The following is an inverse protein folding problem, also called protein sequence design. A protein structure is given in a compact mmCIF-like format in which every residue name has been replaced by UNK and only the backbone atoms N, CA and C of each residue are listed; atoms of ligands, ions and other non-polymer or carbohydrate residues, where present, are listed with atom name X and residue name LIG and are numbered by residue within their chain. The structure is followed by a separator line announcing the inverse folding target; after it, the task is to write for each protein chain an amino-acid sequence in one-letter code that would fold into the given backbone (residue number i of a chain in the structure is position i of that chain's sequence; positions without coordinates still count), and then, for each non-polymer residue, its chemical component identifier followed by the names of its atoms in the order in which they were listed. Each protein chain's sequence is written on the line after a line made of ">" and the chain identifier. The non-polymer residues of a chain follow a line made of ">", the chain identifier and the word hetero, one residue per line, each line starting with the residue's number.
data_IF_459619791794
#
_entry.id   IF_459619791794
#
_cell.length_a   1.000
_cell.length_b   1.000
_cell.length_c   1.000
_cell.angle_alpha   90.00
_cell.angle_beta   90.00
_cell.angle_gamma   90.00
#
_symmetry.space_group_name_H-M   'P 1'
#
loop_
_entity.id
_entity.type
_entity.pdbx_description
1 polymer ?
#
# COMPACT_ATOMS: atom_id res chain seq x y z
N UNK A 1 -16.42 -9.27 -17.98
CA UNK A 1 -15.86 -8.96 -16.14
C UNK A 1 -16.40 -10.12 -15.56
N UNK A 2 -17.39 -10.64 -15.51
CA UNK A 2 -17.83 -11.99 -14.66
C UNK A 2 -16.83 -13.09 -14.74
N UNK A 3 -15.87 -13.14 -15.68
CA UNK A 3 -15.24 -14.02 -15.85
C UNK A 3 -14.31 -13.95 -15.17
N UNK A 4 -13.57 -12.88 -15.28
CA UNK A 4 -12.40 -12.51 -14.19
C UNK A 4 -12.48 -12.33 -12.51
N UNK A 5 -13.89 -11.71 -12.15
CA UNK A 5 -14.64 -11.83 -10.74
C UNK A 5 -14.79 -13.02 -10.31
N UNK A 6 -14.86 -13.98 -11.58
CA UNK A 6 -15.33 -15.75 -11.25
C UNK A 6 -14.11 -16.24 -10.27
N UNK A 7 -12.97 -15.83 -11.15
CA UNK A 7 -11.36 -16.24 -11.26
C UNK A 7 -10.64 -15.88 -9.82
N UNK A 8 -10.91 -14.21 -8.95
CA UNK A 8 -10.13 -13.87 -7.93
C UNK A 8 -11.05 -14.42 -7.14
N UNK A 9 -12.31 -14.63 -7.27
CA UNK A 9 -13.30 -15.43 -5.85
C UNK A 9 -12.77 -17.18 -5.80
N UNK A 10 -12.64 -17.38 -7.07
CA UNK A 10 -11.92 -18.85 -6.81
C UNK A 10 -9.98 -18.73 -6.28
N UNK A 11 -9.86 -17.86 -6.55
CA UNK A 11 -7.96 -17.79 -5.88
C UNK A 11 -8.20 -17.41 -4.40
N UNK A 12 -8.88 -16.92 -4.14
CA UNK A 12 -9.16 -16.55 -2.64
C UNK A 12 -9.88 -17.48 -1.76
N UNK A 13 -10.70 -18.47 -2.39
CA UNK A 13 -11.25 -19.43 -1.66
C UNK A 13 -10.21 -20.67 -1.48
N UNK A 14 -9.03 -20.99 -2.40
CA UNK A 14 -8.29 -21.65 -2.64
C UNK A 14 -7.11 -21.06 -1.43
N UNK A 15 -6.88 -20.01 -1.24
CA UNK A 15 -5.60 -19.48 -0.14
C UNK A 15 -5.75 -19.60 1.20
N UNK A 16 -7.13 -19.00 1.16
CA UNK A 16 -7.85 -19.49 2.77
C UNK A 16 -7.93 -20.85 3.05
N UNK A 17 -7.75 -21.78 2.23
CA UNK A 17 -8.14 -23.46 2.35
C UNK A 17 -6.70 -23.39 2.69
N UNK A 18 -5.65 -23.03 1.85
CA UNK A 18 -4.06 -23.07 1.79
C UNK A 18 -3.56 -22.60 3.22
N UNK A 19 -3.86 -21.56 4.05
CA UNK A 19 -3.88 -20.85 5.13
C UNK A 19 -4.23 -21.59 6.51
N UNK A 20 -5.66 -22.24 6.42
CA UNK A 20 -5.97 -22.91 7.13
C UNK A 20 -5.56 -24.19 7.59
N UNK A 21 -4.57 -24.74 6.67
CA UNK A 21 -3.55 -25.83 6.77
C UNK A 21 -2.31 -25.57 7.85
N UNK A 22 -2.27 -24.42 7.74
CA UNK A 22 -0.81 -23.78 8.73
C UNK A 22 -1.18 -22.57 9.59
N UNK A 23 -2.58 -23.44 10.64
CA UNK A 23 -2.84 -22.72 11.52
C UNK A 23 -1.85 -21.74 12.23
N UNK A 24 -1.05 -22.18 12.74
CA UNK A 24 0.01 -21.09 13.61
C UNK A 24 0.31 -20.03 13.00
N UNK A 25 0.64 -19.98 11.44
CA UNK A 25 1.41 -19.23 10.89
C UNK A 25 0.38 -18.30 10.80
N UNK A 26 -0.84 -18.62 10.62
CA UNK A 26 -1.56 -17.55 10.93
C UNK A 26 -2.22 -16.78 11.63
N UNK A 27 -1.63 -17.40 12.83
CA UNK A 27 -2.02 -16.70 14.08
C UNK A 27 -0.99 -15.95 14.57
N UNK A 28 0.37 -16.19 13.83
CA UNK A 28 2.07 -15.69 14.40
C UNK A 28 1.52 -14.34 13.49
N UNK A 29 1.43 -14.42 12.39
CA UNK A 29 1.28 -13.01 10.92
C UNK A 29 0.47 -12.42 11.68
N UNK A 30 -0.68 -12.67 12.35
CA UNK A 30 -2.15 -11.73 12.48
C UNK A 30 -1.22 -10.80 14.08
N UNK A 31 -0.99 -11.73 15.26
CA UNK A 31 -0.15 -11.29 15.99
C UNK A 31 0.81 -10.38 15.75
N UNK A 32 1.55 -10.62 14.75
CA UNK A 32 2.89 -9.98 14.26
C UNK A 32 2.14 -8.31 13.79
N UNK A 33 1.13 -8.58 13.16
CA UNK A 33 0.29 -6.89 12.58
C UNK A 33 0.36 -6.21 13.84
N UNK A 34 -0.87 -6.82 14.54
CA UNK A 34 -1.22 -6.21 15.82
C UNK A 34 -0.50 -5.54 16.89
N UNK A 35 1.00 -6.68 16.84
CA UNK A 35 2.07 -6.05 18.01
C UNK A 35 2.92 -5.06 17.29
N UNK A 36 3.29 -5.28 15.58
CA UNK A 36 3.61 -3.55 15.23
C UNK A 36 2.91 -2.72 15.25
N UNK A 37 1.69 -2.77 14.86
CA UNK A 37 0.75 -1.43 14.87
C UNK A 37 0.82 -0.79 16.40
N UNK A 38 0.30 -1.82 17.45
CA UNK A 38 0.63 -1.56 18.85
C UNK A 38 1.76 -0.68 19.66
N UNK A 39 2.92 -1.03 19.21
CA UNK A 39 4.08 -0.23 19.28
C UNK A 39 3.92 0.87 19.03
N UNK A 40 4.06 1.02 17.32
CA UNK A 40 3.59 2.58 16.69
C UNK A 40 3.15 3.17 17.15
N UNK A 41 1.74 2.66 17.83
CA UNK A 41 0.82 3.76 18.92
C UNK A 41 1.02 4.28 20.14
N UNK A 42 1.96 3.50 20.69
CA UNK A 42 2.41 3.20 22.15
C UNK A 42 3.69 4.05 21.86
N UNK A 43 4.66 4.15 20.59
CA UNK A 43 5.63 5.30 20.23
C UNK A 43 4.94 6.66 20.31
N UNK A 44 3.69 6.75 19.35
CA UNK A 44 3.09 8.09 19.26
C UNK A 44 2.95 8.62 20.77
N UNK A 45 1.69 7.70 21.20
CA UNK A 45 1.31 8.30 22.77
C UNK A 45 2.38 8.59 23.58
N UNK A 46 3.64 7.77 23.84
CA UNK A 46 4.56 8.98 24.42
C UNK A 46 5.09 9.54 24.37
N UNK A 47 5.38 9.62 23.27
CA UNK A 47 5.91 11.43 22.57
C UNK A 47 4.94 12.25 22.76
N UNK A 48 3.50 11.94 22.35
CA UNK A 48 2.22 13.34 22.95
C UNK A 48 2.36 13.78 24.80
N UNK A 49 2.47 12.52 25.09
CA UNK A 49 2.60 13.16 26.97
C UNK A 49 3.41 13.62 26.83
N UNK A 50 4.44 14.36 26.09
CA UNK A 50 5.81 15.67 26.32
C UNK A 50 5.53 16.73 25.62
N UNK A 51 5.25 16.29 24.80
CA UNK A 51 4.78 17.04 23.46
C UNK A 51 3.39 17.30 23.44
N UNK A 52 2.49 19.13 23.33
CA UNK A 52 1.33 19.09 23.16
C UNK A 52 0.60 19.12 21.92
N UNK A 53 2.01 19.70 20.98
CA UNK A 53 1.75 19.69 19.50
C UNK A 53 2.58 19.33 18.42
N UNK A 54 2.99 18.42 17.45
CA UNK A 54 3.82 18.54 16.83
C UNK A 54 3.77 19.42 15.90
N UNK A 55 4.58 20.42 15.52
CA UNK A 55 4.45 21.28 14.09
C UNK A 55 3.09 21.54 14.31
N UNK A 56 2.12 21.82 14.95
CA UNK A 56 0.79 22.24 15.07
C UNK A 56 0.04 21.60 14.88
N UNK A 57 0.46 20.10 14.64
CA UNK A 57 -0.23 18.78 14.61
C UNK A 57 -0.91 18.60 16.33
N UNK A 58 -1.87 18.25 16.40
CA UNK A 58 -2.39 17.48 17.60
C UNK A 58 -2.50 15.82 17.65
N UNK A 59 -2.65 14.82 18.39
CA UNK A 59 -2.59 13.47 18.52
C UNK A 59 -3.72 13.18 17.88
N UNK A 60 -5.05 13.67 18.06
CA UNK A 60 -5.88 13.24 17.32
C UNK A 60 -5.78 13.14 15.73
N UNK A 61 -5.04 14.10 15.18
CA UNK A 61 -5.24 14.89 13.97
C UNK A 61 -3.83 13.62 13.09
N UNK A 62 -2.65 13.29 14.03
CA UNK A 62 -1.91 12.57 13.01
C UNK A 62 -2.21 10.81 13.90
N UNK A 63 -3.08 11.15 14.80
CA UNK A 63 -3.60 9.17 14.76
C UNK A 63 -4.80 9.18 13.40
N UNK A 64 -5.19 10.42 13.49
CA UNK A 64 -6.21 9.92 11.90
C UNK A 64 -5.26 9.83 10.43
N UNK A 65 -4.02 10.80 10.16
CA UNK A 65 -2.97 10.34 9.33
C UNK A 65 -2.66 9.10 9.45
N UNK A 66 -2.52 8.36 10.35
CA UNK A 66 -2.00 7.14 10.91
C UNK A 66 -3.21 5.53 10.52
N UNK A 67 -4.08 6.05 10.87
CA UNK A 67 -5.34 5.34 10.76
C UNK A 67 -5.67 5.69 9.10
N UNK A 68 -5.67 6.31 8.48
CA UNK A 68 -5.83 6.43 7.02
C UNK A 68 -5.01 6.21 6.09
N UNK A 69 -3.35 5.78 6.54
CA UNK A 69 -2.46 5.65 5.96
C UNK A 69 -2.36 4.16 5.84
N UNK A 70 -3.13 3.35 6.80
CA UNK A 70 -3.30 1.86 6.96
C UNK A 70 -4.55 1.31 5.99
N UNK A 71 -5.48 2.40 5.68
CA UNK A 71 -6.62 1.49 4.84
C UNK A 71 -6.31 1.33 3.58
N UNK A 72 -5.04 1.89 2.70
CA UNK A 72 -4.97 2.00 1.65
C UNK A 72 -3.86 0.80 1.50
N UNK A 73 -2.66 1.13 2.60
CA UNK A 73 -1.59 0.14 2.85
C UNK A 73 -2.76 -1.16 3.04
N UNK A 74 -3.09 -1.42 3.55
CA UNK A 74 -3.88 -2.79 4.19
C UNK A 74 -4.58 -3.56 3.06
N UNK A 75 -5.30 -2.61 2.35
CA UNK A 75 -6.11 -2.94 0.33
C UNK A 75 -4.59 -4.09 -0.19
N UNK A 76 -4.44 -3.07 -0.39
CA UNK A 76 -2.93 -3.38 -1.20
C UNK A 76 -2.11 -4.59 -0.47
N UNK A 77 -1.47 -4.60 0.62
CA UNK A 77 -1.38 -5.35 1.39
C UNK A 77 -2.36 -6.92 1.39
N UNK A 78 -3.84 -6.67 1.10
CA UNK A 78 -4.68 -7.77 1.36
C UNK A 78 -4.32 -8.54 0.28
N UNK A 79 -4.34 -7.43 -1.15
CA UNK A 79 -4.89 -8.14 -2.55
C UNK A 79 -4.07 -8.34 -3.64
N UNK A 80 -2.61 -7.16 -3.41
CA UNK A 80 -1.56 -7.39 -4.15
C UNK A 80 0.00 -7.41 -4.21
N UNK A 81 -0.11 -8.44 -2.80
CA UNK A 81 1.04 -8.76 -2.49
C UNK A 81 2.31 -9.66 -2.88
N UNK A 82 1.64 -10.52 -3.47
CA UNK A 82 2.44 -11.45 -4.87
C UNK A 82 3.31 -10.61 -5.14
N UNK A 83 3.53 -9.30 -5.74
CA UNK A 83 4.30 -8.78 -6.49
C UNK A 83 6.06 -9.24 -5.26
N UNK A 84 5.71 -9.15 -4.24
CA UNK A 84 7.37 -9.35 -3.46
C UNK A 84 7.96 -10.71 -4.35
N UNK A 85 6.88 -12.05 -4.03
CA UNK A 85 7.54 -12.93 -4.80
C UNK A 85 8.44 -13.20 -6.44
N UNK A 86 7.84 -12.05 -6.62
CA UNK A 86 8.73 -11.87 -8.56
C UNK A 86 9.67 -12.36 -8.61
N UNK A 87 10.64 -11.62 -7.91
CA UNK A 87 12.08 -12.10 -8.53
C UNK A 87 12.51 -12.96 -7.85
N UNK A 88 12.34 -13.41 -6.17
CA UNK A 88 13.07 -14.66 -5.78
C UNK A 88 12.57 -15.82 -5.55
N UNK A 89 11.16 -15.96 -6.39
CA UNK A 89 10.28 -17.28 -6.87
C UNK A 89 10.02 -17.21 -7.63
N UNK A 90 9.15 -15.92 -8.44
CA UNK A 90 9.05 -16.35 -10.23
C UNK A 90 9.86 -16.23 -10.96
N UNK A 91 10.52 -15.49 -11.12
CA UNK A 91 11.95 -15.33 -11.90
C UNK A 91 13.03 -16.43 -12.32
N UNK A 92 13.19 -16.24 -10.61
CA UNK A 92 14.61 -17.42 -10.40
C UNK A 92 14.74 -18.35 -10.44
N UNK A 93 13.48 -18.80 -10.13
CA UNK A 93 13.13 -20.49 -10.29
C UNK A 93 12.48 -20.74 -11.49
N UNK A 94 11.87 -20.17 -12.55
CA UNK A 94 11.29 -20.48 -13.86
C UNK A 94 10.02 -20.71 -13.33
N UNK A 95 8.83 -20.20 -12.28
CA UNK A 95 7.56 -20.33 -11.82
C UNK A 95 6.85 -19.03 -12.77
N UNK A 96 7.46 -18.50 -13.63
CA UNK A 96 6.94 -17.71 -13.70
C UNK A 96 6.16 -17.72 -15.43
N UNK A 97 7.26 -18.84 -16.22
CA UNK A 97 6.60 -19.63 -17.46
C UNK A 97 5.28 -19.87 -17.27
N UNK A 98 4.51 -20.46 -16.17
CA UNK A 98 3.28 -21.07 -15.71
C UNK A 98 2.32 -19.45 -15.85
N UNK A 99 2.76 -18.48 -15.79
CA UNK A 99 1.95 -17.26 -16.37
C UNK A 99 1.60 -16.87 -17.93
N UNK A 100 2.75 -17.26 -18.36
CA UNK A 100 2.96 -17.14 -20.14
C UNK A 100 2.12 -17.92 -20.54
N UNK A 101 2.06 -19.31 -20.44
CA UNK A 101 1.44 -20.10 -20.66
C UNK A 101 -0.42 -20.02 -20.88
N UNK A 102 -0.85 -19.33 -19.69
CA UNK A 102 -2.35 -19.01 -19.52
C UNK A 102 -2.41 -18.31 -20.59
N UNK A 103 -4.11 -17.84 -20.96
CA UNK A 103 -4.63 -16.77 -21.37
C UNK A 103 -5.15 -15.75 -20.64
N UNK A 104 -4.34 -15.41 -19.99
CA UNK A 104 -4.74 -14.66 -18.82
C UNK A 104 -3.28 -13.20 -18.65
N UNK A 105 -3.70 -12.13 -18.57
CA UNK A 105 -2.88 -10.91 -18.59
C UNK A 105 -1.65 -11.38 -17.14
N UNK A 106 -0.27 -11.86 -17.59
CA UNK A 106 0.47 -11.96 -16.81
C UNK A 106 0.41 -11.35 -15.46
N UNK A 107 0.72 -9.86 -15.32
CA UNK A 107 0.19 -9.70 -13.82
C UNK A 107 -0.63 -9.39 -13.52
N UNK A 108 -2.04 -8.97 -14.17
CA UNK A 108 -3.53 -9.51 -13.48
C UNK A 108 -2.99 -10.85 -12.70
N UNK A 109 -3.04 -11.81 -13.62
CA UNK A 109 -3.10 -13.07 -12.76
C UNK A 109 -2.11 -13.07 -11.57
N UNK A 110 -0.82 -12.37 -11.60
CA UNK A 110 -0.06 -12.45 -9.86
C UNK A 110 -0.62 -11.88 -9.19
N UNK A 111 -1.32 -10.58 -9.87
CA UNK A 111 -1.62 -9.75 -8.55
C UNK A 111 -3.22 -10.17 -7.83
N UNK A 112 -3.58 -11.06 -8.41
CA UNK A 112 -4.74 -11.68 -7.46
C UNK A 112 -4.77 -13.12 -7.18
N UNK A 113 -3.60 -13.72 -7.25
CA UNK A 113 -3.06 -15.47 -6.89
C UNK A 113 -3.31 -15.47 -5.30
N UNK A 114 -2.60 -14.34 -4.74
CA UNK A 114 -2.77 -14.70 -3.49
C UNK A 114 -3.55 -13.63 -2.66
N UNK A 115 -4.27 -14.02 -1.33
CA UNK A 115 -4.71 -12.74 -0.55
C UNK A 115 -4.51 -12.78 0.60
N UNK A 116 -3.58 -11.97 1.01
CA UNK A 116 -2.97 -12.33 2.36
C UNK A 116 -3.89 -11.51 3.76
N UNK A 117 -4.31 -12.89 4.42
CA UNK A 117 -5.12 -12.34 5.64
C UNK A 117 -4.70 -11.94 6.99
N UNK A 118 -3.58 -11.50 6.70
CA UNK A 118 -2.91 -10.93 8.00
C UNK A 118 -3.13 -9.25 7.68
N UNK A 119 -3.03 -8.69 6.43
CA UNK A 119 -3.40 -7.24 6.00
C UNK A 119 -4.38 -6.90 6.58
N UNK A 120 -5.91 -7.48 7.32
CA UNK A 120 -7.04 -7.43 7.86
C UNK A 120 -6.29 -6.57 9.23
N UNK A 121 -5.16 -6.87 10.05
CA UNK A 121 -4.89 -6.34 11.27
C UNK A 121 -4.70 -4.79 11.01
N UNK A 122 -3.96 -4.20 9.62
CA UNK A 122 -4.24 -3.05 9.13
C UNK A 122 -5.27 -2.68 9.10
N UNK A 123 -6.03 -2.90 8.48
CA UNK A 123 -7.10 -2.99 8.49
C UNK A 123 -8.28 -2.37 9.72
N UNK A 124 -8.12 -2.98 10.55
CA UNK A 124 -8.87 -3.12 11.59
C UNK A 124 -8.33 -2.09 12.26
N UNK A 125 -6.88 -2.13 12.66
CA UNK A 125 -6.58 -0.67 13.33
C UNK A 125 -6.92 0.40 12.88
N UNK A 126 -6.28 0.74 11.20
CA UNK A 126 -6.99 1.75 10.68
C UNK A 126 -8.37 2.25 10.84
N UNK A 127 -9.11 1.40 10.64
CA UNK A 127 -10.77 1.45 10.68
C UNK A 127 -10.53 2.14 12.34
N UNK A 128 -10.26 1.08 13.16
CA UNK A 128 -10.36 1.93 14.75
C UNK A 128 -10.02 3.56 14.82
N UNK A 129 -8.64 3.32 14.32
CA UNK A 129 -8.54 5.13 14.61
C UNK A 129 -9.55 5.66 13.67
N UNK A 130 -9.75 5.30 12.71
CA UNK A 130 -10.34 6.67 11.97
C UNK A 130 -11.52 6.64 12.26
N UNK A 131 -12.29 5.57 13.22
CA UNK A 131 -13.31 5.82 14.03
C UNK A 131 -13.78 6.52 15.99
N UNK A 132 -12.05 6.57 15.77
CA UNK A 132 -11.86 7.68 16.93
C UNK A 132 -11.45 9.18 16.72
N UNK A 133 -11.19 8.94 15.92
CA UNK A 133 -10.74 10.47 14.94
C UNK A 133 -11.73 11.20 14.19
N UNK A 134 -13.01 10.31 14.35
CA UNK A 134 -14.03 10.94 13.17
C UNK A 134 -14.66 12.40 13.75
N UNK A 135 -14.42 12.60 14.89
CA UNK A 135 -15.36 14.01 15.39
C UNK A 135 -14.09 15.25 15.41
N UNK A 136 -13.08 14.85 14.89
CA UNK A 136 -11.95 15.55 14.52
C UNK A 136 -12.16 16.18 12.84
N UNK A 137 -13.11 15.92 12.50
CA UNK A 137 -13.23 16.72 10.86
C UNK A 137 -15.00 16.56 11.26
N UNK A 138 -14.73 17.98 10.29
CA UNK A 138 -16.20 18.86 9.69
C UNK A 138 -16.75 17.83 8.84
N UNK A 139 -17.59 17.16 8.63
CA UNK A 139 -18.28 15.81 7.79
C UNK A 139 -18.66 16.73 7.08
N UNK A 140 -18.86 16.88 5.83
CA UNK A 140 -20.15 17.03 5.09
C UNK A 140 -20.24 15.53 3.99
N UNK A 141 -21.63 15.49 3.39
CA UNK A 141 -21.75 14.99 2.24
C UNK A 141 -20.57 14.87 1.13
N UNK A 142 -19.99 16.54 0.27
CA UNK A 142 -18.95 15.89 -0.36
C UNK A 142 -17.33 15.73 0.13
N UNK A 143 -16.94 16.01 1.50
CA UNK A 143 -15.92 15.57 1.94
C UNK A 143 -15.92 13.97 2.24
N UNK A 144 -17.04 13.71 2.67
CA UNK A 144 -17.20 11.79 2.87
C UNK A 144 -17.43 11.01 1.57
N UNK A 145 -17.66 11.44 0.29
CA UNK A 145 -17.42 10.75 -1.40
C UNK A 145 -16.00 10.83 -1.47
N UNK A 146 -15.30 12.19 -1.09
CA UNK A 146 -14.06 12.50 -1.80
C UNK A 146 -12.94 11.41 -0.64
N UNK A 147 -13.36 11.46 0.29
CA UNK A 147 -12.68 10.13 1.40
C UNK A 147 -13.16 9.04 0.69
N UNK A 148 -13.73 8.43 0.17
CA UNK A 148 -14.23 7.03 -0.33
C UNK A 148 -13.48 6.82 -1.85
N UNK A 149 -13.42 7.78 -2.25
CA UNK A 149 -12.42 8.32 -3.80
C UNK A 149 -11.22 8.10 -3.41
N UNK A 150 -10.29 9.29 -2.25
CA UNK A 150 -8.99 8.82 -2.10
C UNK A 150 -8.61 7.25 -1.96
N UNK A 151 -9.03 6.69 -1.28
CA UNK A 151 -8.84 5.41 -1.34
C UNK A 151 -8.24 4.27 -1.58
N UNK A 152 -8.99 4.01 -3.15
CA UNK A 152 -8.32 3.44 -4.39
C UNK A 152 -7.15 4.26 -5.09
N UNK A 153 -6.95 5.27 -5.14
CA UNK A 153 -6.16 5.89 -5.61
C UNK A 153 -4.67 6.09 -4.82
N UNK A 154 -5.29 6.09 -3.27
CA UNK A 154 -3.86 6.03 -2.12
C UNK A 154 -3.21 4.22 -2.66
N UNK A 155 -4.33 3.71 -2.97
CA UNK A 155 -4.15 2.11 -2.99
C UNK A 155 -2.92 1.91 -4.25
N UNK A 156 -3.83 2.56 -4.87
CA UNK A 156 -2.92 2.31 -6.81
C UNK A 156 -1.95 2.81 -6.65
N UNK A 157 -1.38 3.65 -5.98
CA UNK A 157 0.09 4.25 -5.75
C UNK A 157 1.05 2.55 -5.07
N UNK A 158 0.37 2.19 -3.70
CA UNK A 158 0.92 1.46 -3.68
C UNK A 158 1.13 0.20 -3.89
N UNK A 159 0.56 0.07 -4.94
CA UNK A 159 0.35 -0.60 -6.27
C UNK A 159 1.55 -0.42 -7.67
N UNK A 160 1.49 0.38 -7.64
CA UNK A 160 2.03 0.78 -8.94
C UNK A 160 3.83 1.23 -8.52
N UNK A 161 4.24 1.12 -6.93
CA UNK A 161 5.45 1.23 -6.71
C UNK A 161 6.03 -0.22 -6.54
N UNK A 162 5.16 -1.47 -6.38
CA UNK A 162 5.72 -2.42 -6.39
C UNK A 162 5.30 -2.83 -7.49
N UNK A 163 4.68 -2.66 -8.18
CA UNK A 163 5.14 -3.15 -9.88
C UNK A 163 6.17 -2.74 -10.39
N UNK A 164 6.35 -1.53 -10.78
CA UNK A 164 7.59 -0.83 -10.79
C UNK A 164 8.68 -1.14 -10.44
N UNK A 165 9.18 -1.62 -8.82
CA UNK A 165 10.00 -1.68 -8.43
C UNK A 165 10.43 -3.75 -8.36
N UNK A 166 9.39 -4.25 -8.69
CA UNK A 166 8.99 -6.14 -8.71
C UNK A 166 9.72 -6.18 -10.34
N UNK A 167 9.16 -5.07 -11.16
CA UNK A 167 9.80 -5.55 -12.90
C UNK A 167 11.27 -5.20 -13.03
N UNK A 168 11.98 -4.78 -11.89
CA UNK A 168 13.21 -4.88 -11.94
C UNK A 168 13.88 -6.33 -12.25
N UNK A 169 13.15 -7.42 -11.62
CA UNK A 169 13.55 -9.08 -11.60
C UNK A 169 13.73 -9.11 -12.91
N UNK A 170 12.83 -8.97 -14.37
CA UNK A 170 13.72 -9.40 -15.47
C UNK A 170 14.63 -9.44 -15.98
N UNK A 171 15.90 -8.42 -15.44
CA UNK A 171 16.45 -7.79 -16.02
C UNK A 171 17.43 -8.62 -14.97
N UNK A 172 17.48 -8.43 -13.51
CA UNK A 172 18.28 -8.79 -12.39
C UNK A 172 18.06 -9.88 -11.86
N UNK A 173 17.04 -10.86 -12.04
CA UNK A 173 16.35 -11.66 -11.64
C UNK A 173 16.24 -11.61 -10.23
N UNK A 174 16.60 -10.34 -9.56
CA UNK A 174 16.15 -9.82 -8.04
C UNK A 174 15.74 -8.80 -7.69
N UNK A 175 14.43 -8.91 -7.16
CA UNK A 175 13.67 -7.60 -7.08
C UNK A 175 13.61 -7.26 -5.65
N UNK A 176 13.48 -8.15 -5.09
CA UNK A 176 12.47 -7.63 -3.15
C UNK A 176 13.72 -6.79 -2.69
N UNK A 177 14.99 -6.49 -2.62
CA UNK A 177 15.89 -5.56 -1.92
C UNK A 177 15.65 -4.05 -2.75
N UNK A 178 14.92 -3.89 -3.68
CA UNK A 178 14.59 -2.98 -4.34
C UNK A 178 13.13 -2.45 -4.07
N UNK A 179 12.47 -3.61 -3.87
CA UNK A 179 10.73 -3.34 -3.29
C UNK A 179 11.24 -2.83 -2.01
N UNK A 180 11.87 -3.76 -0.97
CA UNK A 180 12.67 -3.03 0.27
C UNK A 180 12.82 -1.70 0.56
N UNK A 181 13.72 -0.83 0.09
CA UNK A 181 14.16 -0.02 0.14
C UNK A 181 12.98 0.94 -0.44
N UNK A 182 12.36 0.91 -1.53
CA UNK A 182 11.30 1.94 -1.63
C UNK A 182 10.20 1.85 -0.49
N UNK A 183 9.39 0.41 -0.04
CA UNK A 183 8.57 0.40 0.88
C UNK A 183 8.98 1.21 2.01
N UNK A 184 10.23 0.93 2.60
CA UNK A 184 10.67 1.81 3.74
C UNK A 184 9.88 3.29 3.88
N UNK A 185 10.10 3.88 2.85
CA UNK A 185 9.71 5.30 2.46
C UNK A 185 8.04 5.21 3.31
N UNK A 186 7.27 4.42 3.18
CA UNK A 186 5.89 4.52 3.64
C UNK A 186 5.93 4.78 5.07
N UNK A 187 7.01 4.96 5.91
CA UNK A 187 6.80 4.80 7.44
C UNK A 187 6.97 6.25 7.48
N UNK A 188 7.70 7.50 6.65
CA UNK A 188 7.52 8.55 6.82
C UNK A 188 6.09 9.50 6.61
N UNK A 189 4.95 8.70 5.26
CA UNK A 189 3.74 8.88 5.33
C UNK A 189 2.81 9.19 6.61
N UNK A 190 2.55 8.31 7.44
CA UNK A 190 2.01 8.09 8.54
C UNK A 190 2.49 9.11 9.83
N UNK A 191 3.77 10.35 9.42
CA UNK A 191 3.49 11.64 10.49
C UNK A 191 3.31 12.85 9.37
N UNK A 192 2.98 13.85 9.80
CA UNK A 192 2.97 15.32 8.90
C UNK A 192 4.56 15.48 8.48
N UNK A 193 4.49 15.48 6.86
CA UNK A 193 5.77 15.96 6.14
C UNK A 193 6.50 17.17 6.06
N UNK A 194 5.66 17.97 7.11
CA UNK A 194 6.26 19.25 7.48
C UNK A 194 7.18 19.05 8.46
N UNK A 195 7.05 18.18 9.37
CA UNK A 195 8.91 17.72 10.43
C UNK A 195 9.92 17.51 9.52
N UNK A 196 9.65 16.95 8.15
CA UNK A 196 10.85 16.72 7.62
C UNK A 196 11.52 17.46 6.88
N UNK A 197 12.99 17.81 6.72
CA UNK A 197 13.56 18.62 5.91
C UNK A 197 12.80 18.64 4.50
N UNK A 198 13.43 19.44 3.54
CA UNK A 198 12.39 19.87 2.10
C UNK A 198 13.02 18.65 1.48
N UNK A 199 14.22 18.40 1.68
CA UNK A 199 15.02 17.39 0.52
C UNK A 199 13.53 16.33 0.64
N UNK A 200 13.77 15.17 2.32
CA UNK A 200 12.66 14.03 2.42
C UNK A 200 11.57 14.90 2.11
N UNK A 201 11.12 15.81 2.06
CA UNK A 201 9.53 16.12 1.82
C UNK A 201 9.41 15.52 -0.02
N UNK A 202 10.54 16.19 -0.62
CA UNK A 202 10.08 16.46 -1.92
C UNK A 202 10.38 14.95 -2.02
N UNK A 203 11.41 13.80 -1.91
CA UNK A 203 11.69 12.83 -2.13
C UNK A 203 10.20 11.84 -1.78
N UNK A 204 9.66 11.85 -1.07
CA UNK A 204 8.66 11.54 -0.20
C UNK A 204 7.14 11.95 -1.24
N UNK A 205 7.30 13.21 -2.12
CA UNK A 205 6.24 13.60 -2.55
C UNK A 205 6.36 13.29 -3.98
N UNK A 206 7.35 13.46 -4.74
CA UNK A 206 7.36 12.89 -6.25
C UNK A 206 8.27 12.36 -6.57
N UNK A 207 9.45 11.39 -5.85
CA UNK A 207 10.20 10.25 -6.26
C UNK A 207 9.39 9.03 -5.68
N UNK A 208 9.09 8.85 -4.56
CA UNK A 208 8.07 8.05 -4.02
C UNK A 208 7.35 8.34 -3.08
N UNK A 209 6.06 8.65 -3.95
CA UNK A 209 4.67 9.35 -3.85
C UNK A 209 3.90 9.22 -2.65
N UNK A 210 4.63 8.39 -1.47
CA UNK A 210 3.90 7.93 -0.18
C UNK A 210 3.24 8.88 0.63
N UNK A 211 3.70 10.49 0.48
CA UNK A 211 2.94 11.35 0.99
C UNK A 211 1.94 11.93 0.67
N UNK A 212 0.99 11.25 -0.92
CA UNK A 212 -0.08 11.36 -1.39
C UNK A 212 -1.13 10.33 -1.00
N UNK A 213 -0.50 9.19 -0.30
CA UNK A 213 -1.47 8.18 0.32
C UNK A 213 -1.77 8.29 1.54
N UNK A 214 -1.31 9.62 2.48
CA UNK A 214 -1.69 10.08 3.59
C UNK A 214 -1.86 11.23 4.15
N UNK A 215 -0.81 11.53 3.78
CA UNK A 215 -0.33 13.16 4.48
C UNK A 215 -1.47 14.08 3.58
N UNK A 216 -1.42 14.60 2.56
CA UNK A 216 -1.42 15.31 1.52
C UNK A 216 -3.19 15.40 1.40
N UNK A 217 -3.72 14.48 1.46
CA UNK A 217 -5.84 13.71 1.55
C UNK A 217 -5.97 14.22 3.62
N UNK A 218 -5.34 13.97 4.03
CA UNK A 218 -5.47 14.36 5.26
C UNK A 218 -5.08 15.53 5.65
N UNK A 219 -4.44 16.19 5.18
CA UNK A 219 -4.43 17.53 5.64
C UNK A 219 -5.23 18.58 4.88
N UNK A 220 -6.71 17.96 3.61
CA UNK A 220 -7.41 18.76 3.37
C UNK A 220 -8.52 18.15 4.66
N UNK A 221 -8.57 17.14 4.67
CA UNK A 221 -9.85 16.64 5.88
C UNK A 221 -10.57 17.51 6.93
N UNK A 222 -8.40 17.43 7.53
CA UNK A 222 -8.76 17.86 8.78
C UNK A 222 -8.28 19.29 9.31
N UNK A 223 -7.56 20.16 8.18
CA UNK A 223 -7.58 21.49 8.04
C UNK A 223 -7.60 22.24 6.79
N UNK A 224 -8.59 22.10 6.10
CA UNK A 224 -9.15 22.34 4.79
C UNK A 224 -8.00 22.96 3.76
N UNK A 225 -7.13 22.89 3.60
CA UNK A 225 -5.67 22.99 2.92
C UNK A 225 -5.97 22.50 1.34
N UNK A 226 -6.00 23.65 0.26
CA UNK A 226 -5.84 23.26 -0.96
C UNK A 226 -6.49 22.07 -1.29
N UNK A 227 -7.86 21.79 -1.35
CA UNK A 227 -8.30 20.56 -1.80
C UNK A 227 -7.98 19.87 -3.39
N UNK A 228 -7.35 21.10 -4.46
CA UNK A 228 -7.14 20.99 -6.11
C UNK A 228 -5.99 20.43 -5.53
N UNK A 229 -4.76 20.58 -4.98
CA UNK A 229 -3.61 20.22 -5.12
C UNK A 229 -3.52 19.02 -4.34
N UNK A 230 -4.35 18.37 -3.15
CA UNK A 230 -4.02 17.77 -2.32
C UNK A 230 -5.03 16.46 -2.74
N UNK A 231 -5.69 16.34 -3.30
CA UNK A 231 -6.71 15.64 -3.46
C UNK A 231 -6.81 15.13 -5.09
N UNK A 232 -6.46 15.99 -6.03
CA UNK A 232 -6.27 16.27 -7.32
C UNK A 232 -4.78 15.88 -8.00
N UNK A 233 -4.01 16.19 -6.71
CA UNK A 233 -2.82 15.69 -7.15
C UNK A 233 -2.17 14.19 -6.64
N UNK A 234 -3.17 13.50 -5.73
CA UNK A 234 -3.00 12.50 -5.32
C UNK A 234 -3.46 11.56 -6.52
N UNK A 235 -5.05 11.86 -6.93
CA UNK A 235 -5.20 11.23 -8.27
C UNK A 235 -4.48 11.56 -9.05
N UNK A 236 -3.69 12.71 -9.53
CA UNK A 236 -3.05 12.75 -11.03
C UNK A 236 -1.32 11.84 -10.62
N UNK A 237 -0.94 11.92 -9.53
CA UNK A 237 0.53 11.26 -9.04
C UNK A 237 0.24 9.73 -9.23
N UNK A 238 -1.18 8.85 -8.86
CA UNK A 238 -1.52 7.67 -8.42
C UNK A 238 -1.64 7.10 -9.96
N UNK A 239 -2.47 7.89 -11.09
CA UNK A 239 -2.34 7.74 -12.11
C UNK A 239 -0.72 7.98 -13.19
N UNK A 240 -0.21 8.42 -12.98
CA UNK A 240 0.95 8.96 -13.47
C UNK A 240 1.95 7.96 -13.32
N UNK A 241 1.97 7.21 -12.16
CA UNK A 241 2.89 6.55 -11.24
C UNK A 241 1.99 4.81 -12.16
N UNK A 242 0.73 4.92 -11.87
CA UNK A 242 0.31 3.63 -12.71
C UNK A 242 0.98 3.15 -13.90
N UNK A 243 0.67 4.16 -14.48
CA UNK A 243 1.26 4.09 -16.63
C UNK A 243 2.58 3.96 -16.12
N UNK A 244 3.70 4.51 -15.46
CA UNK A 244 4.76 4.34 -15.44
C UNK A 244 5.39 2.73 -15.28
N UNK A 245 3.98 2.19 -14.17
CA UNK A 245 5.21 1.14 -13.65
C UNK A 245 3.93 0.08 -14.72
N UNK A 246 3.39 0.29 -15.50
CA UNK A 246 2.72 -0.39 -16.57
C UNK A 246 3.79 -0.68 -17.99
N UNK A 247 4.51 0.69 -17.84
CA UNK A 247 5.26 0.58 -19.05
C UNK A 247 7.00 -0.30 -18.85
N UNK A 248 7.04 -0.33 -17.13
CA UNK A 248 7.64 -0.73 -17.27
C UNK A 248 7.79 -2.15 -17.15
N UNK A 249 6.91 -2.43 -16.83
CA UNK A 249 6.48 -4.14 -16.42
C UNK A 249 6.17 -4.30 -17.93
N UNK A 250 5.84 -3.81 -18.66
CA UNK A 250 5.64 -4.54 -20.65
C UNK A 250 7.24 -4.87 -20.78
N UNK A 251 7.87 -3.76 -20.98
CA UNK A 251 9.37 -3.40 -21.17
C UNK A 251 10.47 -5.15 -20.55
N UNK A 252 9.98 -4.94 -19.07
CA UNK A 252 10.53 -6.10 -18.53
C UNK A 252 10.05 -7.15 -18.90
N UNK A 253 8.65 -7.34 -19.32
CA UNK A 253 8.74 -8.66 -19.94
C UNK A 253 8.90 -9.21 -21.25
N UNK A 254 9.16 -7.84 -22.06
CA UNK A 254 10.04 -8.38 -22.99
C UNK A 254 11.22 -8.87 -22.94
N UNK A 255 11.49 -8.74 -21.82
CA UNK A 255 13.56 -8.50 -21.69
C UNK A 255 13.31 -10.11 -20.89
N UNK A 256 12.91 -10.77 -20.23
CA UNK A 256 12.29 -12.21 -19.23
C UNK A 256 12.55 -13.18 -20.45
N UNK A 257 13.66 -14.13 -19.91
CA UNK A 257 14.42 -14.77 -20.04
C UNK A 257 13.99 -15.68 -19.09
N UNK A 258 13.27 -17.43 -19.54
CA UNK A 258 12.96 -18.19 -18.75
C UNK A 258 14.37 -18.61 -18.44
N UNK A 259 14.51 -18.92 -17.10
CA UNK A 259 15.38 -19.54 -15.52
C UNK A 259 15.21 -20.87 -15.35
N UNK A 260 14.00 -21.74 -16.65
CA UNK A 260 13.87 -22.97 -16.27
C UNK A 260 14.69 -23.68 -17.55
N UNK A 261 15.07 -25.03 -16.85
CA UNK A 261 15.94 -25.64 -17.78
C UNK A 261 15.04 -26.45 -18.30
#
# INVERSE_FOLDING_TARGET
>A
MKKYQRMHLIFIRQYIKQIMEYKVDFVVGVLGVFLTQGLNLLFLNVLFQHIPSLEGWTFQEIAFIYGFSLIPKGLDHLFFDNLWALGQRLVRKGEFDKYLTRPINPLFHILVETFQIDALGELLVGGILLATTVTSISWTFPKFLLFLVCIPFATLIYTSLKIATASIAFWTKQSGSMIYIFYTFNDFAKYPISIYHSLIRWLISFIVPFAFTAYYPASYFLQDKNGLFNIGGLILTSLIFFVISLKLWDRGLDAYESAGS
#
